data_IF_053954251399
#
_entry.id   IF_053954251399
#
_cell.length_a   1.000
_cell.length_b   1.000
_cell.length_c   1.000
_cell.angle_alpha   90.00
_cell.angle_beta   90.00
_cell.angle_gamma   90.00
#
_symmetry.space_group_name_H-M   'P 1'
#
loop_
_entity.id
_entity.type
_entity.pdbx_description
1 polymer ?
#
# COMPACT_ATOMS: atom_id res chain seq x y z
N UNK A 1 -2.04 4.09 -71.31
CA UNK A 1 -1.65 5.55 -71.09
C UNK A 1 -0.10 5.56 -70.58
N UNK A 2 0.80 6.09 -71.34
CA UNK A 2 2.30 6.04 -70.67
C UNK A 2 3.00 5.46 -69.56
N UNK A 3 4.10 4.92 -69.28
CA UNK A 3 5.44 5.25 -69.82
C UNK A 3 5.68 5.53 -68.54
N UNK A 4 7.29 5.15 -67.97
CA UNK A 4 8.45 4.95 -68.36
C UNK A 4 8.78 3.78 -67.29
N UNK A 5 10.05 2.78 -67.85
CA UNK A 5 10.66 2.36 -67.36
C UNK A 5 11.77 3.09 -67.18
N UNK A 6 12.48 2.72 -65.61
CA UNK A 6 14.17 2.43 -66.08
C UNK A 6 14.73 1.67 -64.44
N UNK A 7 14.84 0.46 -64.65
CA UNK A 7 16.23 -0.12 -63.56
C UNK A 7 17.88 0.33 -64.33
N UNK A 8 18.07 1.10 -63.18
CA UNK A 8 19.55 1.35 -63.22
C UNK A 8 20.23 0.75 -61.69
N UNK A 9 21.40 -0.01 -61.48
CA UNK A 9 21.94 -0.53 -60.31
C UNK A 9 23.03 0.17 -60.46
N UNK A 10 23.25 0.84 -59.17
CA UNK A 10 24.72 1.45 -58.64
C UNK A 10 24.73 0.95 -57.52
N UNK A 11 26.49 -0.17 -57.34
CA UNK A 11 26.78 -0.48 -56.08
C UNK A 11 27.66 0.49 -55.67
N UNK A 12 27.29 1.05 -54.31
CA UNK A 12 28.52 1.62 -53.64
C UNK A 12 28.44 0.59 -52.44
N UNK A 13 29.42 0.14 -52.31
CA UNK A 13 30.08 -0.21 -50.77
C UNK A 13 30.23 0.63 -50.11
N UNK A 14 29.85 0.94 -49.19
CA UNK A 14 30.84 1.85 -47.79
C UNK A 14 30.49 1.10 -46.26
N UNK A 15 31.58 0.00 -46.08
CA UNK A 15 31.85 -0.19 -44.63
C UNK A 15 32.42 0.87 -43.62
N UNK A 16 31.62 0.91 -42.95
CA UNK A 16 31.87 1.81 -41.55
C UNK A 16 31.58 1.24 -40.46
N UNK A 17 32.50 0.05 -39.97
CA UNK A 17 32.81 -1.04 -38.96
C UNK A 17 32.21 0.18 -37.38
N UNK A 18 30.92 0.32 -36.77
CA UNK A 18 31.68 0.89 -35.43
C UNK A 18 30.63 0.28 -34.13
N UNK A 19 31.51 -0.31 -33.13
CA UNK A 19 31.36 -1.17 -32.38
C UNK A 19 30.06 -1.47 -31.85
N UNK A 20 29.05 -2.03 -31.77
CA UNK A 20 27.92 -2.10 -30.84
C UNK A 20 28.34 -3.20 -29.90
N UNK A 21 28.66 -2.56 -28.74
CA UNK A 21 28.91 -2.65 -27.55
C UNK A 21 27.37 -3.65 -26.58
N UNK A 22 28.34 -4.73 -26.31
CA UNK A 22 27.48 -5.98 -25.64
C UNK A 22 27.04 -4.70 -24.57
N UNK A 23 25.50 -4.27 -23.94
CA UNK A 23 25.05 -4.26 -23.02
C UNK A 23 24.75 -5.49 -22.39
N UNK A 24 25.95 -5.30 -21.06
CA UNK A 24 26.10 -6.35 -20.51
C UNK A 24 25.01 -5.50 -19.13
N UNK A 25 23.65 -6.37 -19.17
CA UNK A 25 22.73 -5.74 -18.26
C UNK A 25 23.48 -5.57 -17.11
N UNK A 26 23.40 -4.78 -16.17
CA UNK A 26 24.20 -5.05 -15.04
C UNK A 26 22.86 -5.36 -14.35
N UNK A 27 22.89 -6.19 -13.64
CA UNK A 27 22.30 -7.16 -12.59
C UNK A 27 22.14 -5.85 -11.25
N UNK A 28 22.79 -4.66 -11.03
CA UNK A 28 22.41 -3.95 -10.24
C UNK A 28 21.59 -2.88 -10.40
N UNK A 29 21.32 -2.73 -12.07
CA UNK A 29 20.15 -2.09 -12.30
C UNK A 29 18.56 -2.29 -11.73
N UNK A 30 18.29 -3.74 -11.78
CA UNK A 30 17.36 -4.32 -11.67
C UNK A 30 17.58 -4.79 -9.89
N UNK A 31 18.30 -5.16 -9.47
CA UNK A 31 17.96 -4.90 -8.18
C UNK A 31 18.03 -3.90 -7.39
N UNK A 32 18.37 -2.86 -7.65
CA UNK A 32 18.14 -1.07 -7.50
C UNK A 32 16.92 -0.56 -7.83
N UNK A 33 16.38 -1.48 -8.87
CA UNK A 33 14.84 -1.05 -9.22
C UNK A 33 14.05 -1.88 -8.14
N UNK A 34 14.18 -3.07 -8.19
CA UNK A 34 13.13 -3.85 -7.23
C UNK A 34 13.61 -3.45 -5.72
N UNK A 35 15.06 -3.33 -5.23
CA UNK A 35 14.98 -3.22 -3.92
C UNK A 35 14.55 -1.49 -3.67
N UNK A 36 14.31 -0.38 -4.64
CA UNK A 36 13.63 0.64 -4.13
C UNK A 36 12.02 1.13 -4.85
N UNK A 37 11.73 0.12 -5.27
CA UNK A 37 10.20 -0.25 -5.31
C UNK A 37 9.77 -0.89 -4.20
N UNK A 38 10.41 -1.76 -3.54
CA UNK A 38 10.02 -2.40 -2.36
C UNK A 38 10.37 -1.54 -0.95
N UNK A 39 11.36 -0.87 -1.01
CA UNK A 39 11.63 0.15 0.25
C UNK A 39 10.41 1.82 -0.24
N UNK A 40 9.90 2.10 -1.05
CA UNK A 40 8.93 2.91 -1.03
C UNK A 40 7.12 2.26 -0.62
N UNK A 41 6.73 0.66 -0.67
CA UNK A 41 6.14 -0.15 -0.28
C UNK A 41 5.93 -0.03 1.00
N UNK A 42 6.31 0.53 2.07
CA UNK A 42 6.49 0.70 3.71
C UNK A 42 6.90 1.42 3.79
N UNK A 43 6.01 2.43 3.47
CA UNK A 43 5.80 3.75 4.29
C UNK A 43 4.92 4.19 5.26
N UNK A 44 5.08 4.45 6.54
CA UNK A 44 3.77 4.82 7.38
C UNK A 44 3.06 5.59 6.76
N UNK A 45 1.25 5.09 6.78
CA UNK A 45 0.37 6.16 6.31
C UNK A 45 0.54 7.48 6.86
N UNK A 46 -0.26 8.53 6.32
CA UNK A 46 -0.30 9.30 6.56
C UNK A 46 -1.21 9.59 7.50
N UNK A 47 -1.16 10.82 8.77
CA UNK A 47 -1.35 11.19 9.38
C UNK A 47 -2.56 12.62 8.79
N UNK A 48 -3.92 12.48 9.18
CA UNK A 48 -5.15 13.42 8.83
C UNK A 48 -5.78 14.18 10.06
N UNK A 49 -6.48 15.12 10.22
CA UNK A 49 -7.03 15.48 11.35
C UNK A 49 -8.43 15.17 10.79
N UNK A 50 -9.36 14.49 11.38
CA UNK A 50 -10.75 14.19 11.21
C UNK A 50 -11.71 14.49 12.64
N UNK A 51 -13.84 14.82 12.73
CA UNK A 51 -13.63 14.99 13.98
C UNK A 51 -13.31 15.70 15.27
N UNK A 52 -11.80 16.31 15.11
CA UNK A 52 -11.02 16.62 16.44
C UNK A 52 -10.32 15.62 16.94
N UNK A 53 -9.76 14.53 15.92
CA UNK A 53 -8.97 13.34 16.14
C UNK A 53 -8.07 13.45 14.84
N UNK A 54 -6.72 13.39 15.61
CA UNK A 54 -5.76 12.69 14.44
C UNK A 54 -6.03 11.30 14.22
N UNK A 55 -5.72 10.79 13.43
CA UNK A 55 -5.95 9.62 12.68
C UNK A 55 -5.59 8.89 12.05
N UNK A 56 -4.86 7.91 11.87
CA UNK A 56 -3.67 7.44 10.89
C UNK A 56 -4.65 6.39 9.71
N UNK A 57 -3.95 6.80 8.48
CA UNK A 57 -5.01 5.93 7.40
C UNK A 57 -5.00 6.59 5.90
N UNK A 58 -5.65 6.60 4.99
CA UNK A 58 -6.64 7.10 4.20
C UNK A 58 -7.19 8.18 4.22
N UNK A 59 -7.11 9.40 3.92
CA UNK A 59 -7.92 10.61 4.53
C UNK A 59 -9.44 10.28 3.71
N UNK A 60 -10.93 10.22 3.80
CA UNK A 60 -11.90 10.25 2.94
C UNK A 60 -12.17 8.77 2.71
N UNK A 61 -11.29 7.62 3.54
CA UNK A 61 -11.77 6.53 3.33
C UNK A 61 -11.40 5.74 4.15
N UNK A 62 -10.98 5.53 4.89
CA UNK A 62 -10.67 4.47 6.16
C UNK A 62 -9.59 5.16 7.12
N UNK A 63 -9.59 5.29 8.32
CA UNK A 63 -8.46 5.15 9.65
C UNK A 63 -8.97 5.02 10.55
N UNK A 64 -7.75 4.85 12.21
CA UNK A 64 -8.33 4.88 13.42
C UNK A 64 -7.38 5.88 14.29
N UNK A 65 -8.14 6.24 15.57
CA UNK A 65 -7.09 7.44 15.87
C UNK A 65 -5.57 6.90 16.73
N UNK A 66 -4.76 8.02 16.19
CA UNK A 66 -3.81 7.52 16.13
C UNK A 66 -2.93 9.07 16.11
N UNK A 67 -1.91 9.25 17.14
CA UNK A 67 -0.98 10.62 16.58
C UNK A 67 0.37 10.24 17.28
N UNK A 68 0.73 9.16 16.73
CA UNK A 68 2.29 9.00 17.21
C UNK A 68 2.95 9.19 18.28
N UNK A 69 1.80 9.49 18.95
CA UNK A 69 2.40 9.83 20.78
C UNK A 69 2.64 8.60 21.34
N UNK A 70 3.72 8.36 23.01
CA UNK A 70 4.52 7.00 23.19
C UNK A 70 3.13 6.41 23.97
N UNK A 71 2.24 7.37 24.18
CA UNK A 71 0.44 6.47 24.52
C UNK A 71 0.06 5.62 23.84
N UNK A 72 -0.24 5.99 22.60
CA UNK A 72 -1.10 5.68 21.46
C UNK A 72 -0.14 4.55 20.44
N UNK A 73 0.90 5.07 20.02
CA UNK A 73 1.99 4.38 19.34
C UNK A 73 1.78 2.70 19.35
N UNK A 74 2.24 1.90 18.45
CA UNK A 74 2.32 0.39 18.64
C UNK A 74 3.67 -0.08 19.61
N UNK A 75 3.48 -1.07 20.06
CA UNK A 75 4.37 -1.51 20.69
C UNK A 75 4.83 -3.30 20.61
N UNK A 76 5.72 -3.87 20.46
CA UNK A 76 5.68 -5.43 20.38
C UNK A 76 5.14 -5.79 21.45
N UNK A 77 4.00 -6.42 21.16
CA UNK A 77 2.71 -7.25 22.07
C UNK A 77 2.01 -6.59 22.84
N UNK A 78 2.21 -5.09 23.02
CA UNK A 78 0.97 -4.89 23.88
C UNK A 78 -0.24 -4.41 22.92
N UNK A 79 -1.55 -4.66 23.84
CA UNK A 79 -2.84 -4.77 23.29
C UNK A 79 -2.82 -3.26 23.81
N UNK A 80 -3.74 -2.69 22.45
CA UNK A 80 -4.29 -1.18 22.85
C UNK A 80 -5.18 -1.07 22.13
N UNK A 81 -6.21 -0.24 22.39
CA UNK A 81 -7.38 0.13 21.79
C UNK A 81 -7.51 1.30 20.87
N UNK A 82 -7.97 0.75 19.67
CA UNK A 82 -8.14 1.83 18.67
C UNK A 82 -9.67 2.11 18.09
N UNK A 83 -9.86 2.87 17.96
CA UNK A 83 -11.41 3.15 16.91
C UNK A 83 -11.31 3.35 15.28
N UNK A 84 -11.51 2.35 14.86
CA UNK A 84 -11.29 2.42 13.42
C UNK A 84 -12.65 3.46 12.84
N UNK A 85 -12.56 4.21 12.02
CA UNK A 85 -13.52 5.32 10.69
C UNK A 85 -13.51 4.27 9.69
N UNK A 86 -14.49 4.53 8.82
CA UNK A 86 -14.84 4.53 7.83
C UNK A 86 -15.65 5.16 6.87
N UNK A 87 -15.26 5.59 6.00
CA UNK A 87 -16.11 6.63 4.98
C UNK A 87 -16.46 5.90 3.72
N UNK A 88 -17.77 5.49 2.99
CA UNK A 88 -17.80 5.61 1.79
C UNK A 88 -19.61 5.05 1.82
N UNK A 89 -20.01 4.26 0.85
CA UNK A 89 -21.30 4.17 1.18
C UNK A 89 -21.74 2.84 1.33
N UNK A 90 -23.57 3.33 1.30
CA UNK A 90 -23.94 2.15 2.22
C UNK A 90 -23.77 0.87 1.90
N UNK A 91 -23.88 0.16 0.34
CA UNK A 91 -23.27 -0.69 0.07
C UNK A 91 -22.32 -1.44 0.77
N UNK A 92 -21.31 -0.72 0.56
CA UNK A 92 -19.33 -1.25 0.54
C UNK A 92 -19.59 -1.64 2.06
N UNK A 93 -20.70 -1.52 3.21
CA UNK A 93 -20.69 -1.70 4.78
C UNK A 93 -21.45 -3.37 4.92
N UNK A 94 -21.63 -4.43 3.91
CA UNK A 94 -22.19 -5.38 3.60
C UNK A 94 -21.19 -6.38 4.72
N UNK A 95 -21.12 -6.45 5.60
CA UNK A 95 -20.46 -7.36 6.16
C UNK A 95 -19.30 -6.84 7.73
N UNK A 96 -19.29 -7.86 8.24
CA UNK A 96 -18.23 -7.36 9.49
C UNK A 96 -16.74 -6.84 9.15
N UNK A 97 -15.98 -5.94 9.81
CA UNK A 97 -14.57 -5.74 9.77
C UNK A 97 -14.28 -7.07 10.18
N UNK A 98 -12.86 -7.22 9.24
CA UNK A 98 -11.88 -8.30 9.32
C UNK A 98 -10.68 -7.43 9.07
N UNK A 99 -9.48 -6.74 10.19
CA UNK A 99 -7.96 -6.55 9.57
C UNK A 99 -7.13 -7.83 9.69
N UNK A 100 -6.27 -7.95 8.32
CA UNK A 100 -5.39 -8.60 8.34
C UNK A 100 -3.75 -8.04 8.71
N UNK A 101 -3.42 -8.34 9.16
CA UNK A 101 -1.73 -7.66 8.87
C UNK A 101 -0.44 -8.29 8.76
N UNK A 102 0.27 -7.52 8.02
CA UNK A 102 1.48 -8.74 7.03
C UNK A 102 2.64 -7.94 7.30
N UNK A 103 3.77 -8.50 8.09
CA UNK A 103 4.58 -7.91 8.59
C UNK A 103 6.01 -7.63 7.37
N UNK A 104 6.89 -6.50 7.47
CA UNK A 104 7.32 -5.88 6.03
C UNK A 104 8.51 -7.49 5.52
N UNK A 105 8.74 -8.04 6.87
CA UNK A 105 10.15 -8.70 6.65
C UNK A 105 9.49 -10.46 6.38
N UNK A 106 8.57 -10.38 6.23
CA UNK A 106 7.65 -11.86 6.27
C UNK A 106 6.63 -11.89 5.69
N UNK A 107 6.13 -13.11 5.12
CA UNK A 107 4.46 -13.21 4.35
C UNK A 107 3.62 -13.63 5.50
N UNK A 108 3.99 -13.83 6.47
CA UNK A 108 3.15 -14.51 7.37
C UNK A 108 2.12 -13.07 7.64
N UNK A 109 0.79 -13.83 7.67
CA UNK A 109 -0.74 -12.91 7.87
C UNK A 109 -1.03 -13.39 9.36
N UNK A 110 -1.54 -12.10 10.17
CA UNK A 110 -2.14 -12.78 11.27
C UNK A 110 -3.20 -12.13 11.02
N UNK A 111 -4.34 -12.43 11.47
CA UNK A 111 -5.73 -11.53 12.06
C UNK A 111 -5.56 -10.55 13.38
N UNK A 112 -5.57 -9.86 13.55
CA UNK A 112 -5.49 -8.65 14.62
C UNK A 112 -7.41 -7.88 14.90
N UNK A 113 -7.98 -7.98 13.95
CA UNK A 113 -9.48 -7.55 14.55
C UNK A 113 -10.69 -8.55 13.39
N UNK A 114 -11.67 -9.07 13.92
CA UNK A 114 -13.02 -9.45 13.62
C UNK A 114 -13.84 -9.14 14.78
N UNK A 115 -14.56 -8.30 14.20
CA UNK A 115 -15.65 -7.74 14.73
C UNK A 115 -16.71 -6.95 13.47
N UNK A 116 -17.84 -6.90 14.35
CA UNK A 116 -19.26 -5.83 13.36
C UNK A 116 -18.71 -4.78 13.82
N UNK A 117 -19.38 -3.84 12.81
CA UNK A 117 -19.52 -2.35 12.41
C UNK A 117 -20.53 -1.83 13.11
N UNK A 118 -20.40 -0.49 13.70
CA UNK A 118 -20.97 0.32 14.74
C UNK A 118 -21.35 1.51 13.36
N UNK A 119 -22.77 2.28 13.72
CA UNK A 119 -23.34 2.96 12.86
C UNK A 119 -22.28 4.45 12.80
N UNK A 120 -23.12 5.88 12.75
CA UNK A 120 -21.61 6.52 12.11
C UNK A 120 -21.49 7.07 13.40
N UNK A 121 -20.36 7.88 13.33
CA UNK A 121 -19.60 8.30 14.91
C UNK A 121 -18.67 8.88 14.51
N UNK A 122 -18.45 10.14 15.52
CA UNK A 122 -17.26 11.50 14.79
C UNK A 122 -16.88 11.88 13.31
N UNK A 123 -18.47 11.80 12.99
CA UNK A 123 -18.49 12.29 11.39
C UNK A 123 -17.94 10.89 10.21
N UNK A 124 -17.34 9.96 11.08
CA UNK A 124 -17.64 8.87 10.12
C UNK A 124 -18.90 8.15 9.83
N UNK A 125 -18.97 7.20 8.73
CA UNK A 125 -20.20 6.81 8.43
C UNK A 125 -20.90 5.25 8.95
N UNK A 126 -19.18 4.67 9.42
CA UNK A 126 -18.90 3.34 10.42
C UNK A 126 -17.74 3.62 11.28
N UNK A 127 -17.49 2.91 12.47
CA UNK A 127 -16.39 2.68 13.26
C UNK A 127 -16.76 1.15 14.19
N UNK A 128 -15.27 0.87 14.24
CA UNK A 128 -15.41 -0.54 14.53
C UNK A 128 -14.21 -0.29 16.07
N UNK A 129 -14.34 -0.11 17.36
CA UNK A 129 -13.57 -0.03 18.42
C UNK A 129 -13.23 -1.29 18.47
N UNK A 130 -11.59 -1.47 18.49
CA UNK A 130 -11.20 -2.58 18.62
C UNK A 130 -9.58 -2.99 19.33
N UNK A 131 -9.25 -3.99 19.98
CA UNK A 131 -8.59 -3.91 20.19
C UNK A 131 -7.14 -4.98 19.66
N UNK A 132 -5.67 -4.28 19.49
CA UNK A 132 -4.91 -4.79 18.44
C UNK A 132 -3.32 -5.02 19.25
N UNK A 133 -2.98 -5.95 18.97
CA UNK A 133 -1.85 -6.15 19.33
C UNK A 133 -0.98 -6.75 18.25
N UNK A 134 0.22 -6.24 17.67
CA UNK A 134 1.34 -6.54 16.77
C UNK A 134 2.75 -7.03 17.64
N UNK A 135 3.63 -8.25 17.01
CA UNK A 135 4.27 -9.39 18.11
C UNK A 135 5.45 -8.83 17.51
N UNK A 136 5.70 -7.85 16.55
CA UNK A 136 7.39 -7.54 16.15
C UNK A 136 7.60 -5.60 15.61
N UNK A 137 8.66 -5.54 16.24
CA UNK A 137 8.89 -4.29 16.04
C UNK A 137 9.00 -4.20 14.72
N UNK A 138 8.99 -3.42 13.65
CA UNK A 138 8.90 -2.33 12.18
C UNK A 138 7.86 -2.13 11.43
N UNK A 139 7.72 -2.42 10.45
CA UNK A 139 6.65 -1.85 9.35
C UNK A 139 5.77 -2.91 9.32
N UNK A 140 4.54 -2.46 9.33
CA UNK A 140 2.91 -3.41 9.11
C UNK A 140 1.95 -3.17 8.24
N UNK A 141 1.86 -4.09 7.48
CA UNK A 141 0.48 -3.55 6.27
C UNK A 141 -0.67 -4.12 6.98
N UNK A 142 -1.73 -3.04 7.33
CA UNK A 142 -2.87 -3.60 8.15
C UNK A 142 -4.11 -3.33 6.64
N UNK A 143 -4.72 -4.57 6.00
CA UNK A 143 -5.80 -4.62 5.30
C UNK A 143 -7.29 -4.95 6.09
N UNK A 144 -7.55 -3.84 6.26
CA UNK A 144 -9.30 -3.81 6.21
C UNK A 144 -9.93 -4.34 5.37
N UNK A 145 -11.17 -5.52 5.58
CA UNK A 145 -12.00 -6.22 5.01
C UNK A 145 -13.21 -5.59 6.31
N UNK A 146 -14.34 -5.37 4.76
CA UNK A 146 -15.58 -5.21 5.18
C UNK A 146 -16.51 -6.65 4.64
N UNK A 147 -17.11 -7.74 5.04
CA UNK A 147 -17.17 -8.77 4.88
C UNK A 147 -15.73 -9.85 3.68
N UNK A 148 -16.18 -9.64 2.26
CA UNK A 148 -14.92 -10.02 1.75
C UNK A 148 -14.35 -9.08 0.93
N UNK A 149 -14.57 -8.12 1.07
CA UNK A 149 -14.05 -6.98 -0.26
C UNK A 149 -13.16 -6.29 1.03
N UNK A 150 -11.63 -5.65 0.19
CA UNK A 150 -10.95 -4.87 0.69
C UNK A 150 -11.83 -3.76 0.38
N UNK A 151 -11.83 -3.54 1.66
CA UNK A 151 -12.08 -1.59 2.02
C UNK A 151 -10.66 -0.83 2.07
N UNK A 152 -10.12 -0.85 2.46
CA UNK A 152 -8.81 -0.23 2.25
C UNK A 152 -7.44 -0.83 3.00
N UNK A 153 -6.25 0.22 2.86
CA UNK A 153 -4.97 -0.31 3.59
C UNK A 153 -4.47 0.50 4.65
N UNK A 154 -3.78 0.34 6.04
CA UNK A 154 -2.97 1.46 6.74
C UNK A 154 -1.71 0.86 6.77
N UNK A 155 -1.00 1.23 6.81
CA UNK A 155 0.76 0.98 7.19
C UNK A 155 0.75 1.51 7.86
N UNK A 156 1.34 0.96 9.29
CA UNK A 156 1.82 1.13 10.82
C UNK A 156 3.42 1.30 11.05
N UNK A 157 3.88 1.96 12.11
CA UNK A 157 5.27 1.67 12.36
C UNK A 157 5.37 0.83 14.25
N UNK A 158 5.52 -0.14 14.62
CA UNK A 158 5.66 -0.84 15.64
C UNK A 158 7.10 -0.07 16.20
N UNK A 159 7.12 -0.03 17.03
CA UNK A 159 8.27 0.51 18.16
C UNK A 159 9.19 -0.66 18.42
#
# INVERSE_FOLDING_TARGET
MVKRSFVLIISIIISITTVGCSNVANKNDEIKSETEHQVNKWKESPLFEYGGYTMIGEEGRLGFIYDDSENLRFYPNKTQKYMWHFWGDDEEFNGNLKVIATYEKEEEKITVVEGGLGGAHNGADRHAPSNMSLPKSGMWKLDAYIGDKLFGTVFVKVH
#
